data_IF_664857325524
#
_entry.id   IF_664857325524
#
_cell.length_a   1.000
_cell.length_b   1.000
_cell.length_c   1.000
_cell.angle_alpha   90.00
_cell.angle_beta   90.00
_cell.angle_gamma   90.00
#
_symmetry.space_group_name_H-M   'P 1'
#
loop_
_entity.id
_entity.type
_entity.pdbx_description
1 polymer ?
#
# COMPACT_ATOMS: atom_id res chain seq x y z
N UNK A 1 15.00 -12.01 3.77
CA UNK A 1 14.50 -12.03 4.69
C UNK A 1 12.98 -12.29 4.56
N UNK A 2 12.22 -13.93 3.97
CA UNK A 2 11.33 -14.05 3.91
C UNK A 2 10.67 -14.73 4.98
N UNK A 3 9.50 -12.81 5.51
CA UNK A 3 8.61 -12.68 6.66
C UNK A 3 7.49 -13.60 6.06
N UNK A 4 7.49 -14.68 6.96
CA UNK A 4 6.04 -15.23 6.96
C UNK A 4 4.77 -14.57 6.97
N UNK A 5 4.60 -14.78 5.94
CA UNK A 5 2.87 -13.79 5.32
C UNK A 5 1.93 -14.02 6.48
N UNK A 6 1.65 -14.69 6.99
CA UNK A 6 0.82 -15.10 8.35
C UNK A 6 1.54 -14.46 9.07
N UNK A 7 2.31 -14.02 9.95
CA UNK A 7 2.99 -12.77 10.67
C UNK A 7 3.00 -12.12 10.86
N UNK A 8 2.86 -10.96 9.53
CA UNK A 8 2.91 -10.12 8.55
C UNK A 8 1.17 -9.34 8.78
N UNK A 9 0.67 -10.31 8.46
CA UNK A 9 -0.93 -10.01 8.23
C UNK A 9 -1.46 -9.83 9.87
N UNK A 10 -0.56 -10.42 10.74
CA UNK A 10 -1.35 -10.43 12.34
C UNK A 10 -0.50 -9.31 12.57
N UNK A 11 0.41 -9.18 12.32
CA UNK A 11 1.21 -7.69 12.73
C UNK A 11 0.79 -6.39 12.20
N UNK A 12 0.15 -6.42 11.01
CA UNK A 12 -0.04 -5.41 10.10
C UNK A 12 -2.25 -5.25 10.39
N UNK A 13 -2.23 -5.94 11.80
CA UNK A 13 -3.96 -6.65 12.04
C UNK A 13 -4.85 -6.07 11.02
N UNK A 14 -4.55 -7.12 10.18
CA UNK A 14 -6.02 -7.13 8.59
C UNK A 14 -6.83 -7.86 9.08
N UNK A 15 -7.82 -7.29 8.51
CA UNK A 15 -9.21 -7.97 8.77
C UNK A 15 -8.95 -9.49 7.98
N UNK A 16 -9.64 -10.49 8.86
CA UNK A 16 -9.32 -11.76 7.85
C UNK A 16 -10.14 -12.23 6.46
N UNK A 17 -10.96 -11.28 6.26
CA UNK A 17 -11.44 -10.65 4.75
C UNK A 17 -10.68 -9.76 4.32
N UNK A 18 -9.55 -9.19 4.34
CA UNK A 18 -7.97 -8.61 3.32
C UNK A 18 -7.99 -9.41 2.82
N UNK A 19 -8.31 -9.06 1.24
CA UNK A 19 -7.79 -10.06 0.38
C UNK A 19 -6.29 -10.37 -0.14
N UNK A 20 -5.80 -11.20 -0.04
CA UNK A 20 -4.50 -11.48 -0.32
C UNK A 20 -3.58 -10.92 -1.29
N UNK A 21 -4.41 -10.50 -2.51
CA UNK A 21 -4.28 -9.82 -3.55
C UNK A 21 -4.70 -8.47 -3.65
N UNK A 22 -4.45 -7.30 -3.67
CA UNK A 22 -4.89 -5.50 -4.04
C UNK A 22 -4.88 -6.05 -5.72
N UNK A 23 -6.34 -6.24 -6.22
CA UNK A 23 -6.28 -5.73 -7.43
C UNK A 23 -5.77 -4.80 -8.02
N UNK A 24 -5.87 -3.40 -7.80
CA UNK A 24 -5.20 -2.42 -7.89
C UNK A 24 -4.12 -2.07 -8.17
N UNK A 25 -3.51 -2.88 -7.66
CA UNK A 25 -1.65 -2.97 -7.25
C UNK A 25 -1.22 -4.47 -8.71
N UNK A 26 -2.46 -5.46 -8.32
CA UNK A 26 -1.79 -6.81 -9.52
C UNK A 26 -1.69 -5.77 -11.00
N UNK A 27 -3.03 -4.93 -11.40
CA UNK A 27 -3.32 -4.23 -12.22
C UNK A 27 -1.86 -3.22 -12.72
N UNK A 28 -1.90 -2.67 -11.90
CA UNK A 28 -0.33 -1.75 -11.91
C UNK A 28 0.65 -2.38 -12.16
N UNK A 29 1.31 -3.91 -11.75
CA UNK A 29 2.26 -4.61 -11.85
C UNK A 29 2.37 -5.06 -13.40
N UNK A 30 1.29 -4.92 -13.82
CA UNK A 30 1.70 -5.45 -15.61
C UNK A 30 1.48 -4.47 -16.59
N UNK A 31 1.36 -2.91 -16.15
CA UNK A 31 1.28 -2.41 -17.04
C UNK A 31 2.79 -1.40 -16.88
N UNK A 32 3.11 -1.06 -17.53
CA UNK A 32 4.56 0.19 -17.18
C UNK A 32 3.59 1.69 -16.96
N UNK A 33 3.48 1.50 -15.63
CA UNK A 33 2.87 2.93 -15.04
C UNK A 33 3.40 3.75 -14.29
N UNK A 34 3.51 5.12 -14.60
CA UNK A 34 3.96 6.02 -13.28
C UNK A 34 3.53 5.88 -12.34
N UNK A 35 4.19 6.68 -11.23
CA UNK A 35 3.87 6.79 -9.55
C UNK A 35 3.12 7.87 -9.91
N UNK A 36 3.13 8.78 -10.61
CA UNK A 36 1.72 9.92 -10.57
C UNK A 36 0.51 9.02 -11.10
N UNK A 37 0.42 8.47 -12.12
CA UNK A 37 -1.21 7.81 -12.80
C UNK A 37 -1.57 6.72 -11.71
N UNK A 38 -0.07 6.06 -10.96
CA UNK A 38 -0.94 5.17 -9.75
C UNK A 38 -1.37 5.70 -8.33
N UNK A 39 -0.67 6.77 -8.03
CA UNK A 39 -1.56 7.73 -6.95
C UNK A 39 -2.70 8.53 -7.71
N UNK A 40 -3.47 8.73 -8.50
CA UNK A 40 -4.59 8.99 -9.47
C UNK A 40 -5.61 8.35 -9.58
N UNK A 41 -5.07 6.74 -9.73
CA UNK A 41 -5.78 5.86 -10.05
C UNK A 41 -6.46 5.21 -8.28
N UNK A 42 -5.40 5.59 -7.52
CA UNK A 42 -5.85 5.02 -5.99
C UNK A 42 -6.62 6.29 -4.78
N UNK A 43 -6.12 7.50 -6.06
CA UNK A 43 -7.13 8.65 -5.06
C UNK A 43 -6.23 9.19 -3.97
N UNK A 44 -4.69 9.20 -3.62
CA UNK A 44 -4.24 9.29 -3.21
C UNK A 44 -3.44 11.31 -3.46
N UNK A 45 -3.59 11.96 -2.45
CA UNK A 45 -3.54 13.12 -2.72
C UNK A 45 -2.29 13.34 -2.69
N UNK A 46 -1.35 14.08 -4.14
CA UNK A 46 0.61 14.06 -4.35
C UNK A 46 1.26 14.52 -2.81
N UNK A 47 0.33 15.62 -2.74
CA UNK A 47 0.69 15.80 -0.97
C UNK A 47 0.55 15.34 -0.15
N UNK A 48 0.29 13.96 -0.17
CA UNK A 48 0.32 13.25 1.10
C UNK A 48 1.15 12.48 2.31
N UNK A 49 2.42 13.01 1.40
CA UNK A 49 3.71 12.79 2.34
C UNK A 49 3.87 14.25 3.29
N UNK A 50 3.40 15.14 2.61
CA UNK A 50 3.80 16.35 3.15
C UNK A 50 2.78 16.64 4.47
N UNK A 51 1.56 15.90 4.36
CA UNK A 51 0.79 16.52 5.26
C UNK A 51 0.88 15.15 6.58
N UNK A 52 1.89 14.50 6.24
CA UNK A 52 2.47 13.46 7.31
C UNK A 52 2.99 14.00 8.42
N UNK A 53 2.42 14.08 9.72
CA UNK A 53 3.64 14.61 10.80
C UNK A 53 4.44 13.64 11.01
N UNK A 54 5.74 13.35 10.83
CA UNK A 54 6.76 12.78 10.55
C UNK A 54 7.62 12.69 12.12
N UNK A 55 7.04 13.17 13.26
CA UNK A 55 7.01 12.87 14.45
C UNK A 55 6.34 11.68 14.98
N UNK A 56 5.68 11.43 14.48
CA UNK A 56 4.61 9.94 14.58
C UNK A 56 5.49 8.34 14.47
N UNK A 57 6.64 8.97 13.53
CA UNK A 57 7.71 8.03 13.39
C UNK A 57 9.12 7.65 14.15
N UNK A 58 8.77 8.63 15.44
CA UNK A 58 10.10 8.91 16.13
C UNK A 58 9.63 7.76 17.73
#
# INVERSE_FOLDING_TARGET
MEKDMKALREYLLLTPDYPESNDCQVNLSTEDVTNEEISERLGIAPDWMDSIDASQFA
#
